data_IF_814854037534
#
_entry.id   IF_814854037534
#
_cell.length_a   1.000
_cell.length_b   1.000
_cell.length_c   1.000
_cell.angle_alpha   90.00
_cell.angle_beta   90.00
_cell.angle_gamma   90.00
#
_symmetry.space_group_name_H-M   'P 1'
#
loop_
_entity.id
_entity.type
_entity.pdbx_description
1 polymer ?
#
# COMPACT_ATOMS: atom_id res chain seq x y z
N UNK A 1 22.71 4.77 26.53
CA UNK A 1 21.01 4.90 26.92
C UNK A 1 20.91 5.91 25.79
N UNK A 2 19.34 5.28 25.30
CA UNK A 2 18.78 5.85 24.00
C UNK A 2 17.34 6.23 24.93
N UNK A 3 17.23 7.98 25.22
CA UNK A 3 15.99 8.33 25.53
C UNK A 3 15.01 8.76 24.01
N UNK A 4 14.39 7.76 23.82
CA UNK A 4 13.28 8.27 22.96
C UNK A 4 12.51 7.13 22.77
N UNK A 5 12.05 6.02 23.80
CA UNK A 5 11.33 5.18 23.37
C UNK A 5 9.76 5.33 23.66
N UNK A 6 9.06 5.40 22.25
CA UNK A 6 7.60 6.21 22.09
C UNK A 6 6.80 5.13 22.69
N UNK A 7 6.31 5.39 23.67
CA UNK A 7 5.28 4.79 24.66
C UNK A 7 4.08 4.18 23.74
N UNK A 8 4.12 2.72 23.88
CA UNK A 8 3.07 2.55 22.86
C UNK A 8 1.63 1.92 24.27
N UNK A 9 1.03 2.88 23.22
CA UNK A 9 -0.45 2.88 24.26
C UNK A 9 -1.38 1.32 23.57
N UNK A 10 -1.99 0.94 24.24
CA UNK A 10 -2.47 -0.79 24.56
C UNK A 10 -4.02 -0.24 24.91
N UNK A 11 -4.87 -0.79 23.96
CA UNK A 11 -6.30 -0.85 24.63
C UNK A 11 -6.52 -2.34 24.85
N UNK A 12 -6.79 -2.78 26.46
CA UNK A 12 -6.74 -4.23 26.93
C UNK A 12 -8.39 -4.66 27.30
N UNK A 13 -8.99 -5.05 25.89
CA UNK A 13 -10.27 -5.58 26.64
C UNK A 13 -10.51 -6.88 27.24
N UNK A 14 -10.88 -6.93 28.48
CA UNK A 14 -10.77 -8.33 29.21
C UNK A 14 -11.40 -8.15 30.48
N UNK A 15 -12.38 -9.26 30.40
CA UNK A 15 -12.88 -9.18 31.85
C UNK A 15 -12.90 -9.77 33.01
N UNK A 16 -11.35 -10.77 32.78
CA UNK A 16 -10.50 -11.23 34.08
C UNK A 16 -9.68 -10.23 34.68
N UNK A 17 -9.78 -9.70 35.97
CA UNK A 17 -9.09 -8.57 36.45
C UNK A 17 -7.70 -9.15 36.79
N UNK A 18 -7.22 -10.43 36.95
CA UNK A 18 -6.15 -11.20 37.02
C UNK A 18 -5.36 -11.50 35.48
N UNK A 19 -6.01 -11.76 34.82
CA UNK A 19 -5.67 -11.76 33.33
C UNK A 19 -4.91 -10.05 33.20
N UNK A 20 -6.01 -9.55 33.13
CA UNK A 20 -5.20 -8.28 32.70
C UNK A 20 -4.41 -7.18 33.69
N UNK A 21 -4.29 -8.04 35.11
CA UNK A 21 -2.95 -7.89 35.65
C UNK A 21 -1.47 -8.27 35.43
N UNK A 22 -1.81 -9.52 35.10
CA UNK A 22 -0.71 -10.59 34.40
C UNK A 22 -0.27 -9.98 33.02
N UNK A 23 -0.89 -9.30 32.08
CA UNK A 23 -0.48 -9.07 30.69
C UNK A 23 -0.08 -7.49 31.27
N UNK A 24 -0.45 -6.82 32.44
CA UNK A 24 0.21 -5.11 32.36
C UNK A 24 1.55 -5.66 33.07
N UNK A 25 1.78 -6.80 33.86
CA UNK A 25 2.69 -7.22 34.30
C UNK A 25 3.70 -7.25 33.74
N UNK A 26 3.67 -8.32 32.62
CA UNK A 26 4.56 -8.87 31.67
C UNK A 26 4.91 -7.46 30.73
N UNK A 27 3.88 -6.55 30.49
CA UNK A 27 4.86 -5.73 29.68
C UNK A 27 5.29 -4.36 30.02
N UNK A 28 4.97 -4.53 31.63
CA UNK A 28 5.45 -3.51 32.52
C UNK A 28 7.03 -3.74 32.72
N UNK A 29 7.11 -5.19 32.77
CA UNK A 29 8.73 -5.74 33.04
C UNK A 29 9.58 -5.66 32.18
N UNK A 30 9.44 -4.77 30.80
CA UNK A 30 9.90 -4.86 29.53
C UNK A 30 10.78 -3.80 29.75
N UNK A 31 12.11 -3.88 29.72
CA UNK A 31 13.23 -2.63 29.57
C UNK A 31 13.08 -1.87 28.10
N UNK A 32 12.90 -2.69 27.19
CA UNK A 32 13.53 -2.23 25.69
C UNK A 32 12.20 -1.53 25.03
N UNK A 33 11.13 -1.14 25.58
CA UNK A 33 9.92 -0.53 25.29
C UNK A 33 9.00 -0.08 25.99
N UNK A 34 8.37 0.99 26.10
CA UNK A 34 7.67 1.77 27.69
C UNK A 34 5.89 1.28 26.75
N UNK A 35 5.52 0.84 27.58
CA UNK A 35 3.79 0.51 27.17
C UNK A 35 3.12 1.42 28.30
N UNK A 36 1.90 1.47 27.70
CA UNK A 36 0.75 2.18 28.54
C UNK A 36 -0.65 1.46 28.21
N UNK A 37 -1.22 0.68 29.56
CA UNK A 37 -2.15 -0.28 28.92
C UNK A 37 -3.30 0.54 29.77
N UNK A 38 -4.18 0.90 29.04
CA UNK A 38 -5.35 1.19 29.31
C UNK A 38 -6.42 -0.13 29.18
N UNK A 39 -7.27 -0.65 30.45
CA UNK A 39 -7.82 -1.50 30.12
C UNK A 39 -9.61 -1.40 30.65
N UNK A 40 -10.29 -2.58 29.93
CA UNK A 40 -11.80 -2.28 29.89
C UNK A 40 -11.99 -3.47 30.68
N UNK A 41 -13.37 -3.89 30.94
CA UNK A 41 -13.68 -5.46 31.87
C UNK A 41 -14.82 -6.02 30.36
N UNK A 42 -14.98 -4.73 29.50
CA UNK A 42 -16.59 -4.97 28.60
C UNK A 42 -15.81 -4.35 27.38
N UNK A 43 -16.20 -5.28 26.32
CA UNK A 43 -16.27 -4.58 25.07
C UNK A 43 -17.05 -3.61 24.28
N UNK A 44 -17.74 -3.18 24.87
CA UNK A 44 -18.87 -1.78 24.74
C UNK A 44 -18.16 -1.18 25.23
N UNK A 45 -17.32 -0.73 26.69
CA UNK A 45 -16.47 -0.11 27.37
C UNK A 45 -15.07 0.72 26.42
N UNK A 46 -14.33 -0.68 25.52
CA UNK A 46 -13.54 -0.61 24.86
C UNK A 46 -13.89 0.29 23.52
N UNK A 47 -15.12 -0.52 23.34
CA UNK A 47 -15.38 0.13 22.08
C UNK A 47 -15.46 1.71 22.41
N UNK A 48 -16.13 2.37 23.16
CA UNK A 48 -16.64 3.68 23.63
C UNK A 48 -15.07 4.10 23.37
N UNK A 49 -14.07 3.88 23.89
CA UNK A 49 -12.83 4.30 23.84
C UNK A 49 -12.33 4.55 22.57
N UNK A 50 -12.77 3.47 21.61
CA UNK A 50 -11.90 4.35 20.15
C UNK A 50 -12.57 5.14 19.39
N UNK A 51 -13.66 5.63 20.14
CA UNK A 51 -13.99 6.84 19.37
C UNK A 51 -13.15 8.30 19.13
N UNK A 52 -12.11 8.21 19.87
CA UNK A 52 -11.22 9.06 19.76
C UNK A 52 -9.90 8.93 18.85
N UNK A 53 -9.70 9.26 17.87
CA UNK A 53 -8.93 8.96 16.46
C UNK A 53 -7.69 8.81 16.91
N UNK A 54 -6.67 8.07 16.88
CA UNK A 54 -5.09 7.85 17.12
C UNK A 54 -4.76 7.45 18.68
N UNK A 55 -5.83 7.17 19.61
CA UNK A 55 -5.30 7.14 20.78
C UNK A 55 -4.50 5.80 21.12
N UNK A 56 -4.57 4.74 20.40
CA UNK A 56 -3.63 3.47 20.65
C UNK A 56 -3.08 3.12 19.83
N UNK A 57 -2.07 2.64 19.91
CA UNK A 57 -1.40 1.29 18.94
C UNK A 57 -1.26 0.05 18.80
N UNK A 58 -2.39 -0.48 19.73
CA UNK A 58 -2.28 -1.89 19.54
C UNK A 58 -4.09 -2.01 20.51
N UNK A 59 -4.77 -2.73 19.56
CA UNK A 59 -5.51 -3.28 20.58
C UNK A 59 -5.91 -4.97 20.96
N UNK A 60 -5.71 -5.42 22.97
CA UNK A 60 -5.76 -6.62 22.62
C UNK A 60 -7.32 -7.20 23.09
N UNK A 61 -7.84 -7.61 22.91
CA UNK A 61 -9.29 -8.43 22.53
C UNK A 61 -9.49 -9.52 23.27
N UNK A 62 -10.27 -9.96 24.14
CA UNK A 62 -9.98 -11.18 24.35
C UNK A 62 -11.56 -11.53 23.79
N UNK A 63 -11.75 -13.32 23.22
CA UNK A 63 -12.28 -13.74 22.74
C UNK A 63 -13.52 -13.55 23.23
N UNK A 64 -13.20 -14.50 24.62
CA UNK A 64 -14.75 -14.54 25.91
C UNK A 64 -14.70 -13.40 26.55
N UNK A 65 -15.85 -12.59 25.84
CA UNK A 65 -16.07 -11.38 26.88
C UNK A 65 -17.73 -11.53 27.43
N UNK A 66 -17.86 -11.11 28.57
CA UNK A 66 -19.67 -11.07 28.54
C UNK A 66 -20.47 -10.14 27.74
N UNK A 67 -21.29 -10.66 27.76
CA UNK A 67 -22.72 -10.23 26.87
C UNK A 67 -22.56 -9.71 25.22
N UNK A 68 -21.41 -9.62 25.16
CA UNK A 68 -20.88 -9.18 23.35
C UNK A 68 -19.58 -10.07 23.46
N UNK A 69 -19.42 -10.72 22.58
CA UNK A 69 -18.14 -11.61 22.60
C UNK A 69 -17.06 -10.99 21.62
N UNK A 70 -15.70 -11.48 21.86
CA UNK A 70 -14.70 -10.35 21.08
C UNK A 70 -14.67 -10.50 19.55
N UNK A 71 -15.68 -11.61 18.92
CA UNK A 71 -15.70 -11.39 17.50
C UNK A 71 -16.57 -10.64 16.78
N UNK A 72 -17.99 -10.58 17.72
CA UNK A 72 -18.75 -9.53 17.08
C UNK A 72 -17.76 -7.76 17.94
N UNK A 73 -17.36 -7.62 18.72
CA UNK A 73 -16.44 -6.51 19.22
C UNK A 73 -15.76 -6.51 17.54
N UNK A 74 -14.60 -7.11 17.46
CA UNK A 74 -13.92 -7.03 16.16
C UNK A 74 -14.95 -6.57 15.01
N UNK A 75 -16.12 -6.97 14.87
CA UNK A 75 -16.76 -7.02 13.51
C UNK A 75 -17.08 -5.36 13.70
N UNK A 76 -17.64 -5.00 15.14
CA UNK A 76 -17.64 -3.64 15.34
C UNK A 76 -16.43 -2.29 14.90
N UNK A 77 -15.54 -3.18 15.70
CA UNK A 77 -14.43 -2.40 15.47
C UNK A 77 -13.92 -2.09 14.17
N UNK A 78 -14.52 -2.77 13.34
CA UNK A 78 -13.68 -2.54 11.88
C UNK A 78 -14.67 -2.10 10.73
N UNK A 79 -15.83 -2.26 11.22
CA UNK A 79 -17.15 -1.58 10.35
C UNK A 79 -17.08 0.06 10.86
N UNK A 80 -16.31 0.34 11.72
CA UNK A 80 -16.07 1.86 12.03
C UNK A 80 -15.07 2.63 11.61
N UNK A 81 -14.08 1.59 10.24
CA UNK A 81 -12.58 1.96 10.17
C UNK A 81 -11.55 1.98 10.60
N UNK A 82 -12.11 1.76 11.77
CA UNK A 82 -10.85 2.07 12.53
C UNK A 82 -9.53 1.43 12.36
N UNK A 83 -8.29 1.89 12.18
CA UNK A 83 -7.07 1.02 11.53
C UNK A 83 -6.50 0.59 12.69
N UNK A 84 -6.57 0.41 13.66
CA UNK A 84 -6.05 0.09 14.92
C UNK A 84 -6.01 -1.40 14.79
N UNK A 85 -4.53 -2.09 14.55
CA UNK A 85 -3.89 -3.40 14.41
C UNK A 85 -4.78 -4.14 16.13
N UNK A 86 -5.60 -5.03 15.64
CA UNK A 86 -5.89 -6.31 16.96
C UNK A 86 -5.72 -7.66 16.58
N UNK A 87 -5.21 -7.89 18.02
CA UNK A 87 -5.12 -9.07 18.57
C UNK A 87 -5.72 -9.86 18.74
N UNK A 88 -6.45 -10.98 18.77
CA UNK A 88 -7.38 -11.45 19.05
C UNK A 88 -6.79 -12.76 20.57
N UNK A 89 -7.00 -12.15 21.61
CA UNK A 89 -6.37 -13.26 23.04
C UNK A 89 -7.79 -14.97 22.96
N UNK A 90 -7.33 -15.86 23.34
CA UNK A 90 -8.40 -17.15 23.45
C UNK A 90 -7.77 -17.93 24.61
N UNK A 91 -9.09 -18.43 25.20
CA UNK A 91 -8.79 -19.59 25.98
C UNK A 91 -8.57 -20.84 25.46
N UNK A 92 -9.46 -21.15 24.54
CA UNK A 92 -10.08 -22.61 23.44
C UNK A 92 -9.12 -22.15 21.85
N UNK A 93 -8.60 -23.73 21.78
CA UNK A 93 -7.61 -24.23 20.85
C UNK A 93 -8.71 -24.56 19.44
N UNK A 94 -9.80 -23.91 18.88
CA UNK A 94 -10.28 -23.94 17.92
C UNK A 94 -9.87 -22.96 16.79
N UNK A 95 -9.06 -24.14 15.56
CA UNK A 95 -8.41 -23.73 14.88
C UNK A 95 -9.67 -22.92 14.00
N UNK A 96 -10.56 -23.57 13.61
CA UNK A 96 -12.07 -22.72 12.51
C UNK A 96 -11.90 -21.28 13.04
N UNK A 97 -12.06 -21.01 14.59
CA UNK A 97 -12.19 -19.31 14.92
C UNK A 97 -11.31 -18.85 14.08
N UNK A 98 -9.81 -19.69 14.91
CA UNK A 98 -8.65 -18.20 14.13
C UNK A 98 -8.68 -18.40 12.88
N UNK A 99 -9.68 -18.73 11.86
CA UNK A 99 -9.44 -18.24 10.15
C UNK A 99 -10.41 -17.20 9.84
N UNK A 100 -11.77 -17.53 10.69
CA UNK A 100 -12.95 -16.61 10.65
C UNK A 100 -12.04 -14.69 11.58
N UNK A 101 -11.67 -15.19 12.37
CA UNK A 101 -11.00 -14.06 13.19
C UNK A 101 -9.78 -12.98 12.50
N UNK A 102 -9.11 -13.73 11.44
CA UNK A 102 -8.06 -13.21 10.40
C UNK A 102 -8.84 -12.97 9.38
N UNK A 103 -9.76 -13.83 8.85
CA UNK A 103 -10.87 -12.55 7.65
C UNK A 103 -11.22 -11.89 8.10
N UNK A 104 -11.83 -11.19 9.02
CA UNK A 104 -12.85 -10.83 9.89
C UNK A 104 -11.73 -9.32 10.00
N UNK A 105 -10.34 -9.43 10.23
CA UNK A 105 -9.45 -8.04 10.31
C UNK A 105 -8.58 -8.03 11.20
N UNK A 106 -8.61 -8.91 12.39
CA UNK A 106 -7.62 -8.86 13.24
C UNK A 106 -5.86 -9.29 12.81
N UNK A 107 -5.03 -8.74 13.05
CA UNK A 107 -4.11 -8.86 12.90
C UNK A 107 -3.19 -10.38 12.86
N UNK A 108 -3.52 -10.84 14.21
CA UNK A 108 -3.01 -11.94 15.00
C UNK A 108 -3.98 -12.44 15.86
N UNK A 109 -3.97 -13.96 16.11
CA UNK A 109 -5.12 -14.83 17.20
C UNK A 109 -3.94 -15.76 17.70
N UNK A 110 -3.84 -15.22 19.51
CA UNK A 110 -2.70 -16.33 20.48
C UNK A 110 -3.70 -16.92 21.39
N UNK A 111 -3.44 -17.37 22.01
CA UNK A 111 -4.02 -18.52 23.13
C UNK A 111 -3.39 -17.94 24.53
N UNK A 112 -4.49 -17.33 25.16
CA UNK A 112 -4.28 -17.04 26.42
C UNK A 112 -2.49 -17.44 27.16
N UNK A 113 -2.95 -19.01 27.23
CA UNK A 113 -1.75 -19.75 28.19
C UNK A 113 -0.56 -19.50 27.42
N UNK A 114 -0.54 -19.86 25.61
CA UNK A 114 0.89 -19.74 25.08
C UNK A 114 1.01 -17.95 25.09
N UNK A 115 0.55 -17.23 24.71
CA UNK A 115 0.91 -15.36 24.94
C UNK A 115 1.23 -14.93 26.14
N UNK A 116 0.45 -15.35 26.94
CA UNK A 116 0.87 -14.01 28.36
C UNK A 116 1.93 -14.73 29.06
N UNK A 117 3.15 -13.99 28.88
CA UNK A 117 4.45 -14.41 29.44
C UNK A 117 5.66 -13.30 29.38
N UNK A 118 6.76 -13.94 29.28
CA UNK A 118 7.55 -12.88 29.38
C UNK A 118 7.74 -12.54 27.36
N UNK A 119 7.11 -13.51 26.92
CA UNK A 119 7.33 -13.17 25.44
C UNK A 119 6.49 -12.00 24.67
N UNK A 120 5.09 -11.90 25.52
CA UNK A 120 3.84 -10.85 25.34
C UNK A 120 4.78 -9.67 24.77
N UNK A 121 5.84 -8.76 25.41
CA UNK A 121 6.15 -7.81 25.06
C UNK A 121 6.76 -7.29 23.81
N UNK A 122 7.60 -8.85 23.30
CA UNK A 122 8.42 -8.96 22.13
C UNK A 122 7.23 -8.96 21.18
N UNK A 123 6.15 -9.64 21.12
CA UNK A 123 5.43 -10.05 19.70
C UNK A 123 4.47 -8.98 19.74
N UNK A 124 3.76 -7.93 21.02
CA UNK A 124 3.32 -6.57 20.69
C UNK A 124 4.28 -5.68 20.27
N UNK A 125 5.59 -5.76 20.14
CA UNK A 125 6.47 -4.79 19.64
C UNK A 125 6.66 -5.07 18.12
N UNK A 126 6.97 -6.20 18.21
CA UNK A 126 6.91 -6.89 16.41
C UNK A 126 5.34 -6.75 15.91
N UNK A 127 4.68 -6.98 16.15
CA UNK A 127 3.33 -6.27 15.82
C UNK A 127 2.78 -5.07 15.02
N UNK A 128 3.83 -3.99 15.97
CA UNK A 128 3.44 -2.85 15.63
C UNK A 128 4.34 -2.31 14.66
N UNK A 129 5.48 -2.37 15.07
CA UNK A 129 6.92 -2.41 13.75
C UNK A 129 5.96 -2.71 12.57
N UNK A 130 5.83 -4.16 12.28
CA UNK A 130 5.27 -4.58 10.71
C UNK A 130 4.41 -3.83 10.39
N UNK A 131 3.11 -3.32 11.08
CA UNK A 131 1.74 -2.85 10.95
C UNK A 131 2.84 -1.19 10.15
N UNK A 132 3.34 -0.48 10.79
CA UNK A 132 3.94 0.64 10.79
C UNK A 132 5.11 0.61 9.42
N UNK A 133 5.83 -0.19 9.31
CA UNK A 133 6.55 -0.62 8.41
C UNK A 133 5.46 -0.86 6.94
N UNK A 134 4.10 -1.55 7.33
CA UNK A 134 3.03 -1.81 5.89
C UNK A 134 2.58 -0.43 5.45
N UNK A 135 2.24 0.27 6.64
CA UNK A 135 1.90 1.68 6.68
C UNK A 135 2.56 2.57 5.41
N UNK A 136 3.85 2.67 5.93
CA UNK A 136 4.82 3.36 5.28
C UNK A 136 4.81 2.80 3.89
N UNK A 137 5.03 1.38 3.65
CA UNK A 137 5.01 0.81 1.89
C UNK A 137 3.68 1.56 1.50
N UNK A 138 2.51 1.16 1.87
CA UNK A 138 1.08 1.73 1.53
C UNK A 138 1.25 3.37 1.10
N UNK A 139 1.47 4.16 1.55
CA UNK A 139 1.86 5.64 1.77
C UNK A 139 3.00 5.95 0.87
N UNK A 140 4.39 4.95 0.37
CA UNK A 140 5.40 5.47 -0.19
C UNK A 140 5.07 4.34 -1.77
N UNK A 141 3.81 4.06 -1.87
CA UNK A 141 3.60 3.23 -3.16
C UNK A 141 2.09 4.38 -3.87
N UNK A 142 1.51 4.85 -3.01
CA UNK A 142 0.64 5.81 -2.97
C UNK A 142 1.00 7.26 -3.84
N UNK A 143 2.44 7.65 -3.06
CA UNK A 143 2.89 8.91 -3.82
C UNK A 143 3.68 8.76 -4.42
N UNK A 144 4.13 7.64 -4.84
CA UNK A 144 4.56 7.22 -6.31
C UNK A 144 3.56 7.11 -7.15
N UNK A 145 1.90 6.58 -7.36
CA UNK A 145 0.92 6.33 -8.44
C UNK A 145 1.03 7.69 -8.64
N UNK A 146 0.69 8.85 -7.57
CA UNK A 146 0.26 9.90 -7.84
C UNK A 146 1.29 10.90 -8.71
N UNK A 147 2.76 10.68 -8.62
CA UNK A 147 3.97 11.13 -9.13
C UNK A 147 3.39 10.85 -10.57
N UNK A 148 3.76 9.10 -11.03
CA UNK A 148 3.24 8.29 -12.66
C UNK A 148 2.74 9.25 -13.42
N UNK A 149 0.91 9.49 -12.56
CA UNK A 149 -0.27 10.16 -13.06
C UNK A 149 0.05 11.48 -13.69
N UNK A 150 0.70 12.19 -12.69
CA UNK A 150 1.43 13.78 -13.17
C UNK A 150 2.04 13.74 -14.81
N UNK A 151 3.01 12.58 -14.44
CA UNK A 151 3.85 12.56 -15.26
C UNK A 151 3.14 12.42 -17.08
N UNK A 152 1.89 11.50 -16.57
CA UNK A 152 1.25 10.88 -17.51
C UNK A 152 0.44 11.86 -18.21
N UNK A 153 -0.42 12.79 -17.01
CA UNK A 153 -1.06 13.99 -18.15
C UNK A 153 0.12 14.95 -19.01
N UNK A 154 1.37 15.26 -18.40
CA UNK A 154 2.09 16.14 -18.71
C UNK A 154 2.37 15.42 -20.01
N UNK A 155 2.54 14.19 -20.21
CA UNK A 155 2.70 13.54 -21.72
C UNK A 155 1.83 13.48 -22.64
N UNK A 156 0.57 13.17 -22.23
CA UNK A 156 -0.72 13.70 -22.96
C UNK A 156 -0.42 15.02 -23.50
N UNK A 157 -0.32 15.89 -22.91
CA UNK A 157 -0.35 17.79 -23.31
C UNK A 157 0.63 18.21 -24.28
N UNK A 158 2.30 17.04 -24.16
CA UNK A 158 3.12 17.28 -24.74
C UNK A 158 3.13 16.27 -26.09
N UNK A 159 2.74 15.36 -26.13
CA UNK A 159 2.48 14.45 -27.22
C UNK A 159 1.36 15.17 -28.39
N UNK A 160 0.24 16.26 -28.07
CA UNK A 160 -0.25 16.68 -28.59
C UNK A 160 0.23 18.15 -29.06
N UNK A 161 0.87 19.20 -28.96
CA UNK A 161 1.87 19.83 -29.12
C UNK A 161 2.87 19.49 -29.62
N UNK A 162 3.48 18.18 -30.04
CA UNK A 162 4.90 17.81 -30.81
C UNK A 162 4.41 17.69 -32.13
N UNK A 163 3.08 16.48 -31.98
CA UNK A 163 2.46 15.75 -32.92
C UNK A 163 1.90 17.23 -34.12
N UNK A 164 1.52 18.15 -33.50
CA UNK A 164 1.03 19.47 -34.46
C UNK A 164 2.12 19.76 -35.57
N UNK A 165 3.44 20.34 -35.14
CA UNK A 165 4.51 20.79 -36.03
C UNK A 165 4.67 19.76 -36.72
N UNK A 166 4.76 17.96 -36.43
CA UNK A 166 5.37 16.80 -36.81
C UNK A 166 4.31 16.37 -37.98
N UNK A 167 2.72 16.95 -37.93
CA UNK A 167 1.84 16.74 -39.07
C UNK A 167 2.44 17.87 -40.15
N UNK A 168 2.41 19.08 -39.46
CA UNK A 168 2.79 20.10 -40.48
C UNK A 168 4.27 19.83 -41.53
N UNK A 169 5.55 19.70 -40.71
CA UNK A 169 6.50 18.99 -41.57
C UNK A 169 6.39 17.68 -42.51
N UNK A 170 5.82 17.00 -41.83
CA UNK A 170 5.30 15.73 -43.12
C UNK A 170 4.78 15.77 -43.90
N UNK A 171 3.66 17.40 -43.95
CA UNK A 171 2.82 17.08 -44.93
C UNK A 171 3.91 18.07 -45.97
N UNK A 172 4.54 18.75 -45.37
CA UNK A 172 5.14 19.98 -46.51
C UNK A 172 6.58 18.51 -47.22
N UNK A 173 6.57 17.87 -46.29
CA UNK A 173 8.11 17.06 -47.19
C UNK A 173 7.45 15.73 -48.11
N UNK A 174 5.76 15.94 -47.56
CA UNK A 174 4.98 14.84 -49.09
C UNK A 174 4.59 15.41 -50.50
N UNK A 175 4.08 17.04 -49.86
CA UNK A 175 4.22 17.43 -51.31
C UNK A 175 5.36 18.10 -51.64
N UNK A 176 6.52 18.32 -50.96
CA UNK A 176 7.36 18.43 -51.84
C UNK A 176 7.67 17.24 -52.73
N UNK A 177 7.77 16.06 -51.74
CA UNK A 177 8.48 14.95 -52.74
C UNK A 177 7.93 14.40 -53.94
N UNK A 178 6.34 15.27 -54.21
CA UNK A 178 5.43 15.27 -55.37
C UNK A 178 6.20 15.74 -56.47
N UNK A 179 7.10 16.90 -56.42
CA UNK A 179 7.89 17.64 -57.31
C UNK A 179 8.95 16.82 -57.85
N UNK A 180 9.03 17.58 -58.93
CA UNK A 180 10.46 17.10 -59.53
C UNK A 180 11.24 17.68 -59.08
N UNK A 181 12.32 16.61 -58.19
CA UNK A 181 13.14 17.14 -57.72
C UNK A 181 15.04 17.16 -57.82
N UNK A 182 15.74 17.43 -58.05
CA UNK A 182 16.91 16.94 -57.47
C UNK A 182 17.08 15.68 -56.64
N UNK A 183 17.81 14.95 -56.98
CA UNK A 183 18.45 13.12 -56.09
C UNK A 183 18.53 13.84 -54.99
N UNK A 184 19.41 14.35 -54.83
CA UNK A 184 20.34 14.67 -53.22
C UNK A 184 18.91 15.32 -52.51
N UNK A 185 18.12 16.59 -53.29
CA UNK A 185 17.15 17.34 -52.36
C UNK A 185 16.31 16.13 -52.16
N UNK A 186 15.45 15.13 -52.64
CA UNK A 186 14.75 14.18 -52.64
C UNK A 186 15.06 13.28 -51.53
N UNK A 187 16.49 13.20 -51.66
CA UNK A 187 16.99 12.73 -50.37
C UNK A 187 17.06 13.18 -49.07
N UNK A 188 17.65 14.02 -48.67
CA UNK A 188 16.98 14.67 -48.30
C UNK A 188 15.63 14.81 -47.08
N UNK A 189 14.53 15.36 -47.91
CA UNK A 189 13.35 15.31 -47.73
C UNK A 189 12.88 14.03 -47.06
N UNK A 190 13.61 12.34 -47.72
CA UNK A 190 12.80 11.30 -47.23
C UNK A 190 13.70 11.12 -45.80
N UNK A 191 14.72 11.70 -45.72
CA UNK A 191 15.22 11.78 -44.04
C UNK A 191 14.82 12.60 -43.07
N UNK A 192 14.11 13.45 -43.28
CA UNK A 192 13.01 14.20 -42.65
C UNK A 192 11.67 13.74 -42.34
N UNK A 193 11.45 12.84 -43.41
CA UNK A 193 10.39 12.28 -43.16
C UNK A 193 10.22 10.73 -42.20
N UNK A 194 11.54 10.53 -42.59
CA UNK A 194 12.11 8.74 -41.27
C UNK A 194 11.57 9.41 -40.26
N UNK A 195 12.51 10.42 -40.22
CA UNK A 195 12.65 10.95 -38.80
C UNK A 195 11.86 11.45 -37.99
N UNK A 196 11.01 11.90 -38.75
CA UNK A 196 9.19 12.86 -38.55
C UNK A 196 8.50 11.35 -37.93
N UNK A 197 8.35 10.43 -38.81
CA UNK A 197 7.68 9.08 -38.61
C UNK A 197 8.50 8.46 -37.02
N UNK A 198 10.08 8.72 -37.07
CA UNK A 198 10.53 7.85 -35.87
C UNK A 198 10.38 8.80 -34.71
N UNK A 199 9.88 10.19 -34.41
CA UNK A 199 9.78 10.69 -33.56
C UNK A 199 7.90 10.45 -33.11
N UNK A 200 7.09 10.33 -34.19
CA UNK A 200 5.86 9.94 -33.78
C UNK A 200 5.73 8.64 -33.10
N UNK A 201 6.36 7.59 -33.70
CA UNK A 201 6.60 6.57 -32.56
C UNK A 201 6.99 6.32 -31.38
N UNK A 202 8.33 7.54 -31.26
CA UNK A 202 8.70 7.70 -30.21
C UNK A 202 7.75 8.13 -28.71
N UNK A 203 7.28 9.16 -29.48
CA UNK A 203 6.00 10.09 -28.53
C UNK A 203 4.70 8.62 -28.14
N UNK A 204 4.16 7.59 -29.47
CA UNK A 204 2.88 6.86 -29.13
C UNK A 204 3.61 6.04 -27.68
N UNK A 205 4.92 5.63 -27.54
CA UNK A 205 5.45 4.58 -26.71
C UNK A 205 5.29 5.10 -25.20
N UNK A 206 5.83 6.70 -24.88
CA UNK A 206 5.65 7.34 -24.08
C UNK A 206 4.58 7.90 -23.74
N UNK A 207 3.06 7.79 -24.54
CA UNK A 207 1.61 7.72 -24.14
C UNK A 207 1.40 6.52 -23.65
N UNK A 208 1.53 4.95 -24.21
CA UNK A 208 1.69 4.47 -23.59
C UNK A 208 2.22 3.48 -22.00
N UNK A 209 3.13 4.36 -21.69
CA UNK A 209 3.99 3.89 -20.20
C UNK A 209 3.07 3.03 -19.57
N UNK A 210 2.84 2.77 -18.58
CA UNK A 210 2.44 1.97 -17.70
C UNK A 210 3.14 1.86 -16.50
N UNK A 211 3.26 2.56 -15.36
CA UNK A 211 3.44 2.41 -13.67
C UNK A 211 4.88 1.00 -13.70
N UNK A 212 4.36 0.09 -14.21
CA UNK A 212 4.64 -1.33 -14.61
C UNK A 212 6.27 -1.77 -14.83
N UNK A 213 6.26 -0.58 -15.75
CA UNK A 213 7.65 -1.07 -16.55
C UNK A 213 8.78 -0.29 -15.99
N UNK A 214 8.68 0.27 -14.98
CA UNK A 214 9.90 1.23 -13.85
C UNK A 214 11.06 -0.29 -13.89
N UNK A 215 12.13 -0.22 -14.06
CA UNK A 215 13.32 -1.08 -14.37
C UNK A 215 14.19 -0.18 -13.39
N UNK A 216 14.95 -0.45 -12.46
CA UNK A 216 16.05 -0.43 -11.89
C UNK A 216 17.20 -0.37 -13.47
N UNK A 217 17.73 1.24 -13.07
CA UNK A 217 19.12 1.60 -13.91
C UNK A 217 20.13 2.24 -13.02
N UNK A 218 21.38 2.35 -13.77
CA UNK A 218 22.19 2.70 -13.17
C UNK A 218 22.93 3.57 -11.68
N UNK A 219 23.31 2.70 -10.78
CA UNK A 219 23.40 3.71 -9.57
C UNK A 219 21.48 3.40 -8.42
N UNK A 220 21.22 4.55 -8.77
CA UNK A 220 19.75 4.75 -7.67
C UNK A 220 18.77 5.32 -9.03
N UNK A 221 19.03 5.29 -9.66
CA UNK A 221 18.47 5.41 -11.15
C UNK A 221 17.30 4.57 -11.49
N UNK A 222 16.01 5.02 -11.77
CA UNK A 222 15.23 3.88 -12.09
C UNK A 222 14.78 4.70 -13.41
N UNK A 223 14.84 3.85 -14.31
CA UNK A 223 14.88 3.49 -15.72
C UNK A 223 13.22 3.47 -16.54
N UNK A 224 12.20 4.23 -16.91
CA UNK A 224 10.97 3.16 -18.25
C UNK A 224 11.66 3.04 -19.06
N UNK A 225 11.35 1.28 -19.54
CA UNK A 225 11.45 -0.04 -19.97
C UNK A 225 10.45 0.43 -21.73
N UNK A 226 10.69 1.46 -22.03
CA UNK A 226 10.63 1.61 -23.85
C UNK A 226 10.62 0.67 -24.94
N UNK A 227 11.17 -0.25 -24.51
CA UNK A 227 11.45 -1.75 -25.44
C UNK A 227 10.36 -2.64 -25.21
N UNK A 228 9.42 -2.78 -24.92
CA UNK A 228 8.00 -3.47 -23.88
C UNK A 228 7.14 -3.00 -25.35
N UNK A 229 6.74 -3.87 -26.12
CA UNK A 229 5.86 -3.54 -27.42
C UNK A 229 3.94 -3.81 -26.39
N UNK A 230 3.52 -2.76 -27.33
CA UNK A 230 2.02 -2.80 -26.26
C UNK A 230 1.46 -3.89 -26.96
N UNK A 231 0.98 -4.27 -25.70
CA UNK A 231 -0.20 -5.42 -25.95
C UNK A 231 -0.92 -5.30 -26.36
N UNK A 232 -1.02 -6.04 -28.22
CA UNK A 232 -1.99 -5.55 -29.19
C UNK A 232 -3.24 -6.73 -28.31
N UNK A 233 -4.34 -6.04 -28.44
CA UNK A 233 -5.38 -6.63 -27.83
C UNK A 233 -6.04 -7.71 -28.76
N UNK A 234 -5.97 -9.06 -28.30
CA UNK A 234 -5.98 -10.19 -29.04
C UNK A 234 -7.52 -10.15 -30.21
N UNK A 235 -7.73 -9.88 -31.58
CA UNK A 235 -8.93 -10.05 -32.05
C UNK A 235 -9.31 -11.08 -31.52
N UNK A 236 -11.10 -10.96 -30.63
CA UNK A 236 -11.74 -12.17 -30.58
C UNK A 236 -12.59 -12.26 -32.06
N UNK A 237 -11.87 -13.29 -32.31
CA UNK A 237 -12.72 -14.52 -33.45
C UNK A 237 -14.02 -14.03 -33.47
N UNK A 238 -14.42 -13.42 -34.42
CA UNK A 238 -16.09 -14.04 -34.38
C UNK A 238 -16.44 -15.14 -35.34
N UNK A 239 -16.49 -15.86 -34.32
CA UNK A 239 -17.59 -16.86 -35.57
C UNK A 239 -19.23 -16.88 -34.77
#
# INVERSE_FOLDING_TARGET
MSENSEIIKILLIEDDPNIAGLIKYYLNSYRNYSFSVDWTETAEKGIEKLSIPNNYNLILLDYYLPEMNGLEALKIIKSRNINIPVIMLSSAKEKEVMSEVLKLGAIDYYMKEDIIGPLLPVIIANTIERENLKRQIEKDKGEQSQKIEAIQEIVITVSHEVNNPLAAIKLAANILLKKDLPPDIRTYIKIIKENTDRIEQTILKLRELKSEQIVPYVGRLKMFDLSTKPNTPKKEDRE
#
